data_IF_167961118240
#
_entry.id   IF_167961118240
#
_cell.length_a   1.000
_cell.length_b   1.000
_cell.length_c   1.000
_cell.angle_alpha   90.00
_cell.angle_beta   90.00
_cell.angle_gamma   90.00
#
_symmetry.space_group_name_H-M   'P 1'
#
loop_
_entity.id
_entity.type
_entity.pdbx_description
1 polymer ?
#
# COMPACT_ATOMS: atom_id res chain seq x y z
N UNK A 1 43.96 72.64 -16.03
CA UNK A 1 42.50 72.84 -16.14
C UNK A 1 42.05 71.90 -15.53
N UNK A 2 41.72 71.94 -14.28
CA UNK A 2 40.66 70.92 -13.07
C UNK A 2 39.32 70.79 -14.00
N UNK A 3 38.94 69.44 -14.58
CA UNK A 3 37.80 69.74 -15.40
C UNK A 3 37.27 69.02 -13.48
N UNK A 4 35.52 70.05 -13.63
CA UNK A 4 34.60 70.00 -12.77
C UNK A 4 33.86 68.82 -12.97
N UNK A 5 34.44 67.81 -11.78
CA UNK A 5 33.74 65.98 -11.78
C UNK A 5 32.10 66.32 -11.03
N UNK A 6 32.46 66.96 -10.29
CA UNK A 6 31.32 67.12 -9.56
C UNK A 6 29.49 66.87 -10.08
N UNK A 7 29.34 67.78 -11.13
CA UNK A 7 28.04 67.24 -12.31
C UNK A 7 27.91 66.28 -12.40
N UNK A 8 29.16 65.39 -13.14
CA UNK A 8 29.19 63.96 -13.49
C UNK A 8 28.87 62.96 -12.50
N UNK A 9 28.84 63.12 -11.13
CA UNK A 9 29.06 62.28 -10.06
C UNK A 9 27.22 62.45 -9.75
N UNK A 10 26.78 63.60 -9.60
CA UNK A 10 25.34 64.42 -9.52
C UNK A 10 24.93 63.19 -10.47
N UNK A 11 24.99 63.31 -11.49
CA UNK A 11 24.15 62.41 -12.66
C UNK A 11 24.08 61.04 -12.47
N UNK A 12 25.58 60.74 -12.23
CA UNK A 12 25.67 59.38 -11.94
C UNK A 12 25.03 58.55 -10.48
N UNK A 13 24.98 59.57 -9.71
CA UNK A 13 24.29 59.28 -8.54
C UNK A 13 22.32 58.75 -8.51
N UNK A 14 22.31 60.15 -9.49
CA UNK A 14 20.64 60.19 -9.60
C UNK A 14 19.90 59.52 -10.40
N UNK A 15 20.79 58.71 -11.37
CA UNK A 15 20.70 57.61 -12.53
C UNK A 15 20.47 56.60 -11.62
N UNK A 16 21.44 55.87 -10.75
CA UNK A 16 21.55 54.86 -9.75
C UNK A 16 20.16 54.67 -9.26
N UNK A 17 19.90 55.85 -8.17
CA UNK A 17 19.03 56.23 -7.56
C UNK A 17 17.24 55.59 -8.48
N UNK A 18 17.76 56.34 -9.10
CA UNK A 18 16.09 55.90 -10.09
C UNK A 18 15.89 54.69 -10.78
N UNK A 19 17.03 54.18 -11.12
CA UNK A 19 17.39 52.27 -11.46
C UNK A 19 16.88 51.93 -10.23
N UNK A 20 17.64 52.22 -8.93
CA UNK A 20 16.79 51.57 -7.57
C UNK A 20 15.58 51.56 -7.62
N UNK A 21 14.80 52.71 -7.70
CA UNK A 21 13.18 53.06 -6.97
C UNK A 21 12.53 52.44 -8.44
N UNK A 22 13.21 52.09 -9.68
CA UNK A 22 11.95 51.79 -10.71
C UNK A 22 12.79 49.87 -10.78
N UNK A 23 13.15 49.64 -10.15
CA UNK A 23 13.75 48.06 -10.08
C UNK A 23 12.91 47.78 -8.59
N UNK A 24 13.00 48.94 -8.14
CA UNK A 24 11.85 48.24 -6.29
C UNK A 24 11.29 47.60 -6.30
N UNK A 25 9.72 47.43 -7.40
CA UNK A 25 8.64 46.70 -7.32
C UNK A 25 9.12 45.22 -7.87
N UNK A 26 10.14 44.94 -8.26
CA UNK A 26 10.13 43.50 -9.22
C UNK A 26 11.01 42.69 -8.10
N UNK A 27 11.35 43.17 -7.03
CA UNK A 27 12.47 42.54 -5.87
C UNK A 27 11.16 42.01 -4.96
N UNK A 28 9.98 42.38 -4.78
CA UNK A 28 9.37 42.32 -3.62
C UNK A 28 7.70 41.16 -3.77
N UNK A 29 8.14 40.43 -4.72
CA UNK A 29 7.28 39.07 -5.08
C UNK A 29 8.22 37.90 -4.23
N UNK A 30 8.01 37.57 -3.32
CA UNK A 30 8.50 36.43 -2.58
C UNK A 30 7.24 35.93 -2.50
N UNK A 31 6.70 34.98 -3.03
CA UNK A 31 5.14 34.51 -2.54
C UNK A 31 5.73 34.23 -1.13
N UNK A 32 4.73 34.28 0.68
CA UNK A 32 4.63 34.07 1.27
C UNK A 32 4.78 32.50 1.13
N UNK A 33 6.08 31.80 1.59
CA UNK A 33 6.26 30.59 1.57
C UNK A 33 5.82 29.61 2.87
N UNK A 34 4.65 30.17 3.17
CA UNK A 34 3.80 29.50 4.27
C UNK A 34 3.93 28.00 4.38
N UNK A 35 5.58 27.25 4.74
CA UNK A 35 5.97 25.89 4.54
C UNK A 35 6.63 26.04 5.43
N UNK A 36 6.99 25.83 6.69
CA UNK A 36 8.20 25.89 8.06
C UNK A 36 8.26 24.74 7.19
N UNK A 37 9.77 24.40 7.08
CA UNK A 37 10.21 23.12 6.51
C UNK A 37 9.41 21.68 7.62
N UNK A 38 9.09 20.98 7.66
CA UNK A 38 8.59 20.22 8.41
C UNK A 38 9.93 19.12 8.48
N UNK A 39 9.68 18.48 9.67
CA UNK A 39 10.44 17.73 10.81
C UNK A 39 10.35 16.23 9.38
N UNK A 40 11.34 15.54 9.03
CA UNK A 40 11.36 14.56 8.37
C UNK A 40 11.02 13.21 9.41
N UNK A 41 10.29 13.19 10.47
CA UNK A 41 9.57 12.23 11.05
C UNK A 41 8.77 11.30 10.38
N UNK A 42 8.73 9.74 10.37
CA UNK A 42 7.67 9.00 9.82
C UNK A 42 6.73 8.38 10.87
N UNK A 43 5.72 8.00 10.40
CA UNK A 43 4.71 7.27 11.09
C UNK A 43 4.10 6.21 11.12
N UNK A 44 4.24 5.19 11.04
CA UNK A 44 3.86 4.01 10.85
C UNK A 44 2.24 3.94 10.66
N UNK A 45 1.18 3.62 9.52
CA UNK A 45 0.10 3.57 9.09
C UNK A 45 -0.34 2.39 10.07
N UNK A 46 -1.79 2.34 10.27
CA UNK A 46 -1.97 1.10 11.16
C UNK A 46 -2.12 -0.27 10.13
N UNK A 47 -1.95 -0.13 8.87
CA UNK A 47 -1.26 -1.53 8.20
C UNK A 47 -0.10 -2.20 8.91
N UNK A 48 0.79 -1.57 9.16
CA UNK A 48 2.07 -2.05 9.96
C UNK A 48 2.87 -2.01 8.64
N UNK A 49 2.83 -1.41 7.42
CA UNK A 49 3.89 -1.57 6.33
C UNK A 49 4.20 -0.10 5.72
N UNK A 50 3.29 0.92 5.95
CA UNK A 50 3.42 2.11 5.52
C UNK A 50 3.96 3.07 6.08
N UNK A 51 4.86 4.18 5.99
CA UNK A 51 5.35 5.22 6.56
C UNK A 51 4.60 6.56 5.78
N UNK A 52 3.80 7.19 6.71
CA UNK A 52 3.42 8.53 6.37
C UNK A 52 4.60 9.69 6.58
N UNK A 53 4.94 10.69 5.98
CA UNK A 53 5.70 11.99 6.40
C UNK A 53 4.53 13.07 6.95
N UNK A 54 5.19 14.09 7.90
CA UNK A 54 4.57 15.03 7.75
C UNK A 54 3.94 16.17 6.24
N UNK A 55 3.22 16.81 6.42
CA UNK A 55 2.86 17.90 5.10
C UNK A 55 2.25 18.86 5.60
N UNK A 56 1.84 20.00 4.62
CA UNK A 56 0.85 20.66 4.92
C UNK A 56 1.43 21.76 5.41
N UNK A 57 0.56 23.09 5.87
CA UNK A 57 1.24 24.35 6.59
C UNK A 57 1.59 24.23 7.58
N UNK A 58 0.78 22.93 8.48
CA UNK A 58 0.72 23.01 9.68
C UNK A 58 1.65 21.62 10.23
N UNK A 59 2.33 21.07 9.01
CA UNK A 59 3.17 19.96 9.36
C UNK A 59 2.59 18.97 10.07
N UNK A 60 1.14 17.90 9.76
CA UNK A 60 0.68 17.38 9.94
C UNK A 60 0.91 15.55 9.02
N UNK A 61 0.85 14.81 10.10
CA UNK A 61 0.67 13.51 9.36
C UNK A 61 -0.14 13.90 8.03
N UNK A 62 0.25 13.25 6.89
CA UNK A 62 -0.19 12.68 5.98
C UNK A 62 -1.19 11.95 6.18
N UNK A 63 -2.45 11.60 5.29
CA UNK A 63 -3.00 10.82 5.43
C UNK A 63 -2.42 9.02 5.05
N UNK A 64 -2.55 8.28 5.84
CA UNK A 64 -2.10 6.47 5.42
C UNK A 64 -2.78 6.68 4.38
N UNK A 65 -1.85 6.00 3.16
CA UNK A 65 -2.80 5.66 1.62
C UNK A 65 -3.87 4.53 2.29
N UNK A 66 -4.68 4.85 1.84
CA UNK A 66 -6.31 3.75 1.96
C UNK A 66 -5.52 2.34 1.64
N UNK A 67 -5.79 1.29 2.06
CA UNK A 67 -4.91 -0.21 1.23
C UNK A 67 -5.46 -0.06 -0.31
N UNK A 68 -6.68 0.51 -0.72
CA UNK A 68 -6.74 0.72 -2.36
C UNK A 68 -5.76 0.84 -3.03
N UNK A 69 -5.08 1.90 -2.47
CA UNK A 69 -3.74 2.79 -3.43
C UNK A 69 -2.48 1.84 -3.87
N UNK A 70 -2.11 0.43 -3.33
CA UNK A 70 -1.11 -0.62 -3.64
C UNK A 70 -1.71 -1.04 -4.78
N UNK A 71 -2.85 -1.45 -5.00
CA UNK A 71 -3.33 -2.22 -5.98
C UNK A 71 -3.85 -1.65 -6.78
N UNK A 72 -2.99 -1.02 -8.04
CA UNK A 72 -3.93 -0.13 -8.79
C UNK A 72 -5.44 -1.27 -9.47
N UNK A 73 -6.59 -0.90 -9.98
CA UNK A 73 -7.74 -1.24 -10.41
C UNK A 73 -8.11 -2.51 -9.94
N UNK A 74 -8.75 -2.27 -8.76
CA UNK A 74 -9.54 -2.91 -8.11
C UNK A 74 -11.18 -3.09 -8.75
N UNK A 75 -11.39 -4.49 -8.71
CA UNK A 75 -12.56 -4.91 -9.67
C UNK A 75 -13.86 -5.38 -8.77
N UNK A 76 -14.78 -5.31 -9.24
CA UNK A 76 -16.12 -5.80 -8.47
C UNK A 76 -16.40 -7.02 -8.80
N UNK A 77 -16.53 -7.90 -8.05
CA UNK A 77 -17.38 -9.35 -8.20
C UNK A 77 -18.90 -9.18 -6.92
N UNK A 78 -19.79 -9.78 -7.64
CA UNK A 78 -20.82 -10.42 -7.34
C UNK A 78 -21.39 -11.47 -7.50
N UNK A 79 -21.90 -12.15 -6.38
CA UNK A 79 -22.15 -13.79 -6.24
C UNK A 79 -23.47 -13.63 -5.95
N UNK A 80 -24.69 -13.34 -7.00
CA UNK A 80 -25.91 -13.47 -6.49
C UNK A 80 -26.58 -14.55 -5.65
N UNK A 81 -25.88 -15.74 -5.35
CA UNK A 81 -26.34 -16.80 -4.69
C UNK A 81 -26.36 -16.70 -3.71
N UNK A 82 -25.28 -15.86 -3.35
CA UNK A 82 -24.58 -15.75 -2.20
C UNK A 82 -25.45 -14.58 -1.28
N UNK A 83 -25.92 -13.25 -1.92
CA UNK A 83 -26.14 -12.25 -2.36
C UNK A 83 -25.01 -11.17 -1.11
N UNK A 84 -23.50 -11.45 -1.82
CA UNK A 84 -22.50 -10.61 -1.74
C UNK A 84 -21.83 -10.14 -3.21
N UNK A 85 -21.36 -8.92 -2.53
CA UNK A 85 -20.58 -8.07 -3.75
C UNK A 85 -19.63 -7.79 -2.70
N UNK A 86 -18.37 -7.76 -3.75
CA UNK A 86 -17.12 -7.29 -3.22
C UNK A 86 -15.75 -6.86 -3.89
N UNK A 87 -14.57 -6.36 -3.40
CA UNK A 87 -13.74 -5.41 -4.65
C UNK A 87 -12.51 -6.42 -4.39
N UNK A 88 -11.91 -6.66 -5.44
CA UNK A 88 -10.83 -7.45 -5.19
C UNK A 88 -9.77 -6.84 -6.02
N UNK A 89 -8.49 -6.86 -5.97
CA UNK A 89 -7.23 -6.19 -6.74
C UNK A 89 -7.41 -7.24 -7.97
N UNK A 90 -7.38 -7.06 -9.17
CA UNK A 90 -6.99 -7.02 -10.71
C UNK A 90 -5.41 -7.71 -10.60
N UNK A 91 -4.43 -7.52 -9.87
CA UNK A 91 -3.59 -7.58 -9.92
C UNK A 91 -2.52 -7.33 -8.62
N UNK A 92 -1.81 -8.33 -8.10
CA UNK A 92 -0.92 -7.94 -6.76
C UNK A 92 0.29 -7.41 -6.85
N UNK A 93 0.52 -6.36 -8.11
CA UNK A 93 1.35 -5.83 -8.06
C UNK A 93 2.65 -6.40 -8.20
N UNK A 94 3.26 -7.42 -7.93
CA UNK A 94 4.29 -9.06 -8.23
C UNK A 94 4.85 -9.32 -9.52
N UNK A 95 5.79 -9.54 -9.89
CA UNK A 95 6.43 -10.10 -11.25
C UNK A 95 6.74 -11.90 -11.05
N UNK A 96 6.82 -11.78 -9.33
CA UNK A 96 7.60 -13.51 -9.40
C UNK A 96 6.34 -14.20 -8.73
N UNK A 97 5.47 -14.22 -7.45
CA UNK A 97 4.52 -14.45 -6.83
C UNK A 97 3.30 -14.44 -8.10
N UNK A 98 3.02 -15.05 -8.45
CA UNK A 98 1.42 -15.29 -9.61
C UNK A 98 0.29 -16.06 -8.69
N UNK A 99 -0.55 -15.21 -9.52
CA UNK A 99 -2.54 -15.91 -9.28
C UNK A 99 -2.18 -16.95 -9.59
N UNK A 100 -2.87 -18.45 -9.12
CA UNK A 100 -3.32 -19.51 -9.87
C UNK A 100 -4.81 -19.27 -9.65
N UNK A 101 -5.32 -19.54 -8.57
CA UNK A 101 -6.83 -19.14 -8.24
C UNK A 101 -6.97 -18.42 -7.65
N UNK A 102 -7.37 -17.02 -9.08
CA UNK A 102 -8.44 -15.89 -8.62
C UNK A 102 -9.42 -15.31 -10.06
N UNK A 103 -9.76 -14.15 -9.17
CA UNK A 103 -9.80 -13.96 -7.76
C UNK A 103 -10.45 -14.69 -6.53
N UNK A 104 -10.02 -14.39 -5.47
CA UNK A 104 -10.42 -15.39 -4.28
C UNK A 104 -11.95 -15.55 -4.60
N UNK A 105 -12.36 -16.99 -4.01
CA UNK A 105 -13.98 -17.43 -3.83
C UNK A 105 -14.37 -16.60 -2.31
N UNK A 106 -15.27 -16.32 -2.30
CA UNK A 106 -15.96 -16.24 -1.07
C UNK A 106 -16.95 -16.91 -0.38
N UNK A 107 -16.85 -17.82 0.71
CA UNK A 107 -18.17 -18.67 1.29
C UNK A 107 -18.18 -17.73 2.26
N UNK A 108 -19.64 -17.87 2.85
CA UNK A 108 -20.70 -17.24 3.70
C UNK A 108 -21.29 -18.46 4.11
N UNK A 109 -20.71 -18.77 5.53
CA UNK A 109 -21.60 -19.78 6.32
C UNK A 109 -22.47 -19.12 7.75
N UNK A 110 -23.21 -19.69 8.09
CA UNK A 110 -23.61 -19.10 9.88
C UNK A 110 -22.78 -20.04 10.77
N UNK A 111 -21.63 -19.37 11.62
CA UNK A 111 -21.21 -19.87 12.16
C UNK A 111 -20.41 -18.99 13.23
N UNK A 112 -19.58 -18.98 14.22
CA UNK A 112 -18.64 -17.91 14.90
C UNK A 112 -16.99 -18.41 14.54
N UNK A 113 -16.56 -17.31 14.88
CA UNK A 113 -15.21 -17.72 14.75
C UNK A 113 -14.16 -18.51 15.47
N UNK A 114 -13.65 -19.55 15.22
CA UNK A 114 -13.16 -20.41 15.98
C UNK A 114 -11.65 -20.78 15.68
N UNK A 115 -10.69 -20.41 16.22
CA UNK A 115 -9.28 -21.01 15.40
C UNK A 115 -8.45 -21.79 16.08
N UNK A 116 -8.41 -22.95 15.58
CA UNK A 116 -7.71 -23.92 16.33
C UNK A 116 -6.02 -23.67 16.29
N UNK A 117 -5.09 -22.92 16.43
CA UNK A 117 -3.76 -22.84 15.83
C UNK A 117 -2.99 -24.15 15.97
N UNK A 118 -2.58 -24.53 15.37
CA UNK A 118 -1.32 -26.14 15.13
C UNK A 118 -1.16 -26.34 13.45
N UNK A 119 -1.17 -27.58 13.36
CA UNK A 119 -1.01 -28.37 12.17
C UNK A 119 -2.63 -28.76 11.70
N UNK A 120 -2.50 -28.72 10.36
CA UNK A 120 -4.14 -29.45 10.57
C UNK A 120 -3.84 -29.80 8.80
N UNK A 121 -4.91 -31.09 8.31
CA UNK A 121 -5.25 -31.71 6.85
C UNK A 121 -6.72 -30.79 6.29
N UNK A 122 -5.75 -30.21 5.12
CA UNK A 122 -7.47 -29.60 4.17
C UNK A 122 -8.33 -31.03 3.83
N UNK A 123 -9.56 -30.57 3.24
CA UNK A 123 -10.22 -31.84 3.04
C UNK A 123 -9.63 -32.70 1.86
N UNK A 124 -9.07 -31.87 1.21
CA UNK A 124 -8.20 -32.46 0.05
C UNK A 124 -7.20 -33.60 0.23
N UNK A 125 -6.91 -33.68 1.50
CA UNK A 125 -5.52 -34.14 2.15
C UNK A 125 -4.30 -33.52 2.35
N UNK A 126 -3.99 -32.40 2.14
CA UNK A 126 -2.86 -31.21 2.27
C UNK A 126 -2.40 -31.07 3.25
N UNK A 127 -1.35 -31.34 3.75
CA UNK A 127 -0.85 -30.25 4.96
C UNK A 127 -1.14 -29.36 5.19
N UNK A 128 -1.26 -28.73 6.25
CA UNK A 128 -1.94 -27.39 6.36
C UNK A 128 -1.13 -27.03 7.84
N UNK A 129 -1.05 -25.66 7.76
CA UNK A 129 -1.04 -24.77 9.38
C UNK A 129 -2.24 -23.59 9.61
N UNK A 130 -2.73 -23.84 10.64
CA UNK A 130 -3.77 -22.81 11.04
C UNK A 130 -3.04 -21.60 12.11
N UNK A 131 -2.85 -20.49 11.42
CA UNK A 131 -2.59 -19.49 12.78
C UNK A 131 -3.43 -18.33 12.56
N UNK A 132 -3.62 -17.64 14.15
CA UNK A 132 -4.61 -17.44 14.31
C UNK A 132 -3.66 -15.03 13.84
N UNK A 133 -4.53 -14.02 13.54
CA UNK A 133 -4.09 -12.85 13.09
C UNK A 133 -4.88 -12.07 13.32
N UNK A 134 -4.26 -10.95 14.09
CA UNK A 134 -5.14 -9.68 13.96
C UNK A 134 -4.60 -8.67 12.74
N UNK A 135 -5.35 -8.54 11.88
CA UNK A 135 -5.14 -7.35 10.37
C UNK A 135 -6.25 -6.53 10.71
N UNK A 136 -5.66 -5.29 10.81
CA UNK A 136 -6.33 -4.17 11.17
C UNK A 136 -6.85 -3.82 12.48
N UNK A 137 -8.15 -3.41 12.27
CA UNK A 137 -9.64 -4.49 13.52
C UNK A 137 -10.19 -6.19 13.45
N UNK A 138 -9.76 -6.63 12.74
CA UNK A 138 -10.60 -7.61 12.08
C UNK A 138 -9.55 -9.11 12.34
N UNK A 139 -9.87 -10.00 13.02
CA UNK A 139 -9.68 -10.99 13.55
C UNK A 139 -10.13 -12.31 12.44
N UNK A 140 -8.84 -12.54 11.88
CA UNK A 140 -8.59 -13.84 11.25
C UNK A 140 -7.82 -15.38 11.36
N UNK A 141 -8.53 -15.84 11.04
CA UNK A 141 -7.49 -17.30 10.99
C UNK A 141 -7.18 -17.75 9.81
N UNK A 142 -6.27 -17.83 9.70
CA UNK A 142 -5.31 -18.43 8.33
C UNK A 142 -4.68 -19.38 8.28
N UNK A 143 -5.36 -20.98 7.25
CA UNK A 143 -5.22 -21.91 7.34
C UNK A 143 -4.28 -21.93 6.17
N UNK A 144 -3.03 -22.02 5.67
CA UNK A 144 -2.50 -22.32 4.64
C UNK A 144 -1.35 -23.52 4.16
N UNK A 145 -1.60 -24.04 3.08
CA UNK A 145 -0.90 -24.80 3.02
C UNK A 145 0.03 -25.28 1.45
N UNK A 146 0.86 -26.70 1.28
CA UNK A 146 1.50 -25.96 -0.53
C UNK A 146 1.57 -27.77 -0.83
N UNK A 147 1.48 -27.41 -2.44
CA UNK A 147 1.85 -28.33 -2.96
C UNK A 147 2.96 -28.47 -4.09
N UNK A 148 3.81 -28.95 -3.82
CA UNK A 148 5.17 -28.65 -4.59
C UNK A 148 4.84 -29.11 -6.01
N UNK A 149 5.31 -28.25 -6.98
CA UNK A 149 5.69 -28.69 -8.82
C UNK A 149 7.07 -28.62 -9.06
N UNK A 150 7.37 -28.89 -10.37
CA UNK A 150 8.18 -28.67 -11.08
C UNK A 150 8.46 -27.16 -10.95
N UNK A 151 9.40 -26.86 -10.15
CA UNK A 151 10.20 -25.19 -10.10
C UNK A 151 9.21 -24.19 -9.25
N UNK A 152 8.62 -24.43 -8.65
CA UNK A 152 7.49 -23.64 -7.64
C UNK A 152 6.51 -24.61 -7.12
N UNK A 153 6.01 -23.85 -6.11
CA UNK A 153 5.19 -24.43 -4.85
C UNK A 153 4.04 -23.28 -4.99
N UNK A 154 2.72 -24.27 -5.02
CA UNK A 154 1.13 -23.57 -5.18
C UNK A 154 0.89 -23.67 -3.70
N UNK A 155 0.79 -22.60 -3.39
CA UNK A 155 0.35 -22.17 -1.80
C UNK A 155 -1.04 -22.13 -2.16
N UNK A 156 -2.07 -22.58 -1.45
CA UNK A 156 -3.63 -22.22 -1.02
C UNK A 156 -3.35 -21.17 0.78
N UNK A 157 -4.81 -20.71 0.33
CA UNK A 157 -4.82 -19.90 1.44
C UNK A 157 -6.17 -19.66 1.72
N UNK A 158 -6.86 -20.05 3.16
CA UNK A 158 -7.83 -19.53 3.40
C UNK A 158 -8.24 -18.40 4.95
N UNK A 159 -8.81 -17.67 4.40
CA UNK A 159 -8.42 -16.42 5.59
C UNK A 159 -10.07 -16.40 6.24
N UNK A 160 -10.75 -17.18 7.08
CA UNK A 160 -11.76 -17.00 7.88
C UNK A 160 -11.85 -15.40 8.97
N UNK A 161 -12.65 -14.67 8.46
CA UNK A 161 -13.24 -14.30 9.64
C UNK A 161 -14.76 -13.83 9.91
N UNK A 162 -15.53 -13.01 10.66
CA UNK A 162 -16.51 -12.40 10.67
C UNK A 162 -16.53 -11.05 10.57
N UNK A 163 -17.78 -11.57 9.90
CA UNK A 163 -18.73 -9.64 8.66
C UNK A 163 -19.55 -9.91 8.86
N UNK A 164 -20.34 -8.40 9.58
CA UNK A 164 -21.88 -8.30 9.85
C UNK A 164 -22.33 -9.61 10.33
N UNK A 165 -22.09 -10.24 11.13
CA UNK A 165 -22.43 -11.70 11.81
C UNK A 165 -22.45 -13.15 11.29
N UNK A 166 -22.00 -12.56 9.91
CA UNK A 166 -21.47 -13.46 8.53
C UNK A 166 -20.32 -14.23 9.34
N UNK A 167 -20.21 -15.76 9.03
CA UNK A 167 -18.36 -15.96 8.96
C UNK A 167 -18.99 -15.98 7.70
N UNK A 168 -17.09 -15.69 7.48
CA UNK A 168 -16.68 -15.87 5.47
C UNK A 168 -15.69 -16.40 5.52
N UNK A 169 -15.01 -17.00 4.80
CA UNK A 169 -13.71 -17.27 4.01
C UNK A 169 -13.23 -16.68 2.80
N UNK A 170 -12.32 -16.39 2.77
CA UNK A 170 -11.36 -15.12 1.16
C UNK A 170 -10.76 -16.53 1.09
N UNK A 171 -10.57 -16.87 -0.05
CA UNK A 171 -10.10 -18.64 -0.62
C UNK A 171 -9.53 -18.26 -1.68
N UNK A 172 -7.99 -18.22 -1.72
CA UNK A 172 -7.19 -18.39 -3.12
C UNK A 172 -5.92 -19.21 -3.22
N UNK A 173 -5.63 -19.12 -4.44
CA UNK A 173 -4.28 -19.96 -4.52
C UNK A 173 -2.93 -19.35 -5.23
N UNK A 174 -1.71 -18.55 -5.03
CA UNK A 174 -0.69 -18.45 -5.54
C UNK A 174 0.59 -19.16 -5.58
N UNK A 175 0.94 -18.78 -7.07
CA UNK A 175 2.09 -19.63 -7.52
C UNK A 175 3.86 -18.93 -6.97
N UNK A 176 4.16 -19.56 -6.02
CA UNK A 176 5.69 -19.70 -5.58
C UNK A 176 6.74 -20.14 -5.95
N UNK A 177 7.42 -18.84 -7.26
CA UNK A 177 8.55 -20.15 -7.55
C UNK A 177 9.68 -20.59 -6.75
N UNK A 178 10.11 -21.24 -7.30
CA UNK A 178 11.92 -21.51 -6.72
C UNK A 178 13.05 -20.48 -7.33
N UNK A 179 12.93 -18.83 -6.12
CA UNK A 179 13.67 -18.45 -6.71
C UNK A 179 15.84 -19.11 -6.58
N UNK A 180 16.17 -20.22 -6.51
CA UNK A 180 17.10 -20.50 -6.55
C UNK A 180 17.28 -20.93 -8.36
N UNK A 181 15.97 -20.87 -8.88
CA UNK A 181 16.11 -21.03 -10.21
C UNK A 181 16.67 -19.95 -11.28
N UNK A 182 16.50 -18.84 -10.60
CA UNK A 182 16.89 -17.42 -10.99
C UNK A 182 18.54 -17.08 -10.84
N UNK A 183 18.90 -16.51 -12.01
CA UNK A 183 20.20 -15.67 -11.71
C UNK A 183 20.43 -14.11 -10.90
N UNK A 184 21.29 -13.08 -10.68
CA UNK A 184 21.02 -12.22 -10.42
C UNK A 184 20.80 -11.40 -11.35
N UNK A 185 19.91 -10.04 -11.09
CA UNK A 185 19.44 -9.78 -10.00
C UNK A 185 18.18 -10.23 -9.54
N UNK A 186 17.69 -10.99 -10.50
CA UNK A 186 16.03 -11.70 -10.10
C UNK A 186 15.75 -12.69 -9.11
N UNK A 187 17.27 -13.37 -9.16
CA UNK A 187 17.04 -14.45 -7.65
C UNK A 187 16.55 -13.50 -6.36
N UNK A 188 17.82 -12.35 -6.10
CA UNK A 188 17.40 -11.66 -4.78
C UNK A 188 16.21 -10.42 -5.25
N UNK A 189 15.51 -10.26 -6.03
CA UNK A 189 14.49 -9.80 -6.38
C UNK A 189 12.92 -10.64 -6.04
N UNK A 190 12.97 -11.88 -6.38
CA UNK A 190 12.25 -12.87 -5.86
C UNK A 190 12.29 -13.29 -4.72
N UNK A 191 13.27 -13.32 -4.06
CA UNK A 191 13.01 -13.54 -2.23
C UNK A 191 12.74 -12.58 -1.37
N UNK A 192 12.76 -11.27 -2.15
CA UNK A 192 12.63 -10.06 -1.66
C UNK A 192 11.17 -10.03 -1.75
N UNK A 193 10.24 -10.19 -3.16
CA UNK A 193 8.73 -10.22 -3.42
C UNK A 193 8.32 -11.15 -2.52
N UNK A 194 8.99 -12.41 -2.35
CA UNK A 194 8.15 -13.55 -1.52
C UNK A 194 8.33 -13.16 0.12
N UNK A 195 9.25 -12.15 0.53
CA UNK A 195 9.39 -11.95 1.88
C UNK A 195 8.19 -10.62 1.72
N UNK A 196 8.27 -9.63 0.68
CA UNK A 196 7.59 -8.43 1.30
C UNK A 196 6.07 -8.48 0.77
N UNK A 197 5.71 -9.70 -0.01
CA UNK A 197 4.10 -9.72 -0.37
C UNK A 197 3.35 -9.68 0.95
N UNK A 198 2.65 -8.32 0.95
CA UNK A 198 1.85 -8.24 1.75
C UNK A 198 0.16 -8.98 1.34
N UNK A 199 -0.37 -10.28 1.80
CA UNK A 199 -1.27 -10.36 1.51
C UNK A 199 -2.46 -10.14 2.68
N UNK A 200 -1.78 -10.12 3.90
CA UNK A 200 -2.38 -9.95 5.00
C UNK A 200 -3.56 -8.71 4.73
N UNK A 201 -3.19 -7.57 4.41
CA UNK A 201 -3.89 -6.35 3.92
C UNK A 201 -4.47 -6.62 2.79
N UNK A 202 -4.12 -7.33 1.53
CA UNK A 202 -5.07 -7.50 0.55
C UNK A 202 -6.53 -8.38 0.88
N UNK A 203 -6.15 -9.09 1.81
CA UNK A 203 -7.58 -9.99 2.12
C UNK A 203 -7.97 -9.31 3.34
N UNK A 204 -8.14 -8.23 4.34
CA UNK A 204 -8.48 -7.57 4.78
C UNK A 204 -9.15 -6.33 4.03
N UNK A 205 -8.21 -5.71 3.17
CA UNK A 205 -9.01 -4.71 2.21
C UNK A 205 -10.47 -5.36 1.23
N UNK A 206 -10.00 -6.52 0.58
CA UNK A 206 -11.09 -7.89 0.28
C UNK A 206 -12.74 -7.67 1.06
N UNK A 207 -11.97 -8.08 2.45
CA UNK A 207 -12.91 -7.64 3.60
C UNK A 207 -13.82 -6.65 3.88
N UNK A 208 -13.00 -5.63 4.08
CA UNK A 208 -13.69 -4.25 4.16
C UNK A 208 -14.33 -4.17 3.36
N UNK A 209 -14.27 -4.46 1.71
CA UNK A 209 -15.40 -3.74 0.65
C UNK A 209 -16.70 -4.76 0.47
N UNK A 210 -16.67 -5.68 1.57
CA UNK A 210 -17.50 -6.69 1.02
C UNK A 210 -19.30 -6.16 1.65
N UNK A 211 -19.92 -5.91 0.87
CA UNK A 211 -21.99 -5.96 1.14
C UNK A 211 -22.49 -7.08 0.77
N UNK A 212 -23.42 -7.07 2.14
CA UNK A 212 -24.54 -8.29 1.90
C UNK A 212 -25.64 -7.29 1.66
N UNK A 213 -26.54 -8.08 0.76
CA UNK A 213 -27.85 -8.59 0.64
C UNK A 213 -28.74 -9.02 0.90
#
# INVERSE_FOLDING_TARGET
MKKNIIPTIIAALALALVVVVLLWPRFSSIPPGGGGACTMEAKLCPDGISYVGRTGPNCEFAACPALVDKYKDWKVSTDEKQGITFKYPDSLGTEFVLPNDWPPIITISSGALTCEEGESITDDGIPSSVVKKVIGDRTYCLESGGEGAAGSVYIYSSYATTKSNKFITVDFTLRYPRCENYIEPNKSNCLKEQKDIDLDGVVDGIAETMSFE
#
